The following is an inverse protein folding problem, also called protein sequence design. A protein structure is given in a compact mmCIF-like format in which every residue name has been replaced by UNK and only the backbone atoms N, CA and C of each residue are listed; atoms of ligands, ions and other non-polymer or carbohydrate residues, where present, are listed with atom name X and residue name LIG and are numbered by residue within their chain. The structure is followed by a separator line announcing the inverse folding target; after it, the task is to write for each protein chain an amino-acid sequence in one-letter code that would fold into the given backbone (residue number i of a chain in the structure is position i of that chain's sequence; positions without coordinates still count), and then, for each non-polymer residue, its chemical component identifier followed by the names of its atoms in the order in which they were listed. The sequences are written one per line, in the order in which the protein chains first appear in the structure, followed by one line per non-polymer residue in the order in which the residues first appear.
data_IF_078634571040
#
_entry.id   IF_078634571040
#
_cell.length_a   1.000
_cell.length_b   1.000
_cell.length_c   1.000
_cell.angle_alpha   90.00
_cell.angle_beta   90.00
_cell.angle_gamma   90.00
#
_symmetry.space_group_name_H-M   'P 1'
#
loop_
_entity.id
_entity.type
_entity.pdbx_description
1 polymer ?
#
# COMPACT_ATOMS: atom_id res chain seq x y z
N UNK A 1 6.05 -7.10 -38.04
CA UNK A 1 5.49 -7.18 -37.63
C UNK A 1 5.65 -6.72 -36.22
N UNK A 2 4.72 -4.79 -35.66
CA UNK A 2 5.00 -4.42 -34.44
C UNK A 2 3.81 -5.10 -33.67
N UNK A 3 4.58 -5.79 -32.59
CA UNK A 3 3.28 -6.12 -31.82
C UNK A 3 2.89 -5.39 -30.97
N UNK A 4 1.86 -4.35 -30.48
CA UNK A 4 1.38 -3.71 -29.97
C UNK A 4 1.00 -4.20 -28.33
N UNK A 5 1.86 -4.85 -27.12
CA UNK A 5 0.95 -5.28 -26.15
C UNK A 5 0.04 -4.30 -25.69
N UNK A 6 -1.37 -3.99 -26.16
CA UNK A 6 -2.76 -3.64 -25.41
C UNK A 6 -2.32 -4.59 -24.22
N UNK A 7 -1.41 -4.17 -23.04
CA UNK A 7 -1.75 -4.54 -21.49
C UNK A 7 -2.60 -4.03 -21.19
N UNK A 8 -3.91 -4.75 -20.49
CA UNK A 8 -5.04 -3.97 -19.97
C UNK A 8 -4.61 -3.39 -18.40
N UNK A 9 -4.60 -2.43 -18.37
CA UNK A 9 -4.08 -2.01 -16.46
C UNK A 9 -4.97 -1.74 -15.73
N UNK A 10 -5.04 -2.38 -14.48
CA UNK A 10 -6.19 -2.08 -13.31
C UNK A 10 -5.82 -0.56 -13.03
N UNK A 11 -5.92 0.41 -12.89
CA UNK A 11 -6.01 1.62 -12.73
C UNK A 11 -6.72 2.30 -11.11
N UNK A 12 -6.64 2.51 -9.90
CA UNK A 12 -7.01 2.80 -8.91
C UNK A 12 -7.76 4.50 -9.32
N UNK A 13 -8.55 4.90 -8.94
CA UNK A 13 -9.08 6.60 -9.38
C UNK A 13 -8.20 7.72 -8.42
N UNK A 14 -7.50 7.13 -7.87
CA UNK A 14 -5.93 7.82 -7.30
C UNK A 14 -5.01 7.74 -7.92
N UNK A 15 -4.75 6.86 -9.06
CA UNK A 15 -3.55 6.42 -10.30
C UNK A 15 -2.15 5.67 -9.66
N UNK A 16 -2.58 4.74 -8.84
CA UNK A 16 -2.11 3.36 -8.56
C UNK A 16 -2.18 2.29 -9.80
N UNK A 17 -1.33 1.83 -9.69
CA UNK A 17 -2.26 0.35 -10.72
C UNK A 17 -1.54 -0.74 -10.12
N UNK A 18 -2.74 -1.97 -9.84
CA UNK A 18 -2.85 -3.22 -9.59
C UNK A 18 -1.57 -3.81 -9.95
N UNK A 19 -0.71 -4.46 -9.00
CA UNK A 19 0.59 -5.05 -9.14
C UNK A 19 0.64 -6.51 -8.36
N UNK A 20 0.89 -7.69 -9.41
CA UNK A 20 1.38 -8.98 -8.69
C UNK A 20 2.66 -9.21 -9.01
N UNK A 21 3.66 -8.75 -7.96
CA UNK A 21 5.37 -8.86 -8.22
C UNK A 21 5.34 -10.74 -7.95
N UNK A 22 4.23 -11.41 -7.54
CA UNK A 22 5.05 -13.19 -7.58
C UNK A 22 3.29 -13.73 -8.25
N UNK A 23 3.02 -13.20 -9.29
CA UNK A 23 2.02 -13.09 -10.49
C UNK A 23 2.10 -15.03 -10.39
N UNK A 24 2.77 -15.83 -10.56
CA UNK A 24 2.91 -17.22 -11.09
C UNK A 24 2.86 -18.23 -9.46
N UNK A 25 3.11 -17.60 -8.25
CA UNK A 25 2.97 -18.40 -6.81
C UNK A 25 1.63 -18.01 -6.41
N UNK A 26 1.28 -19.43 -5.76
CA UNK A 26 -0.06 -19.49 -5.10
C UNK A 26 0.27 -18.79 -3.33
N UNK A 27 -0.84 -17.51 -2.96
CA UNK A 27 -0.49 -16.78 -2.40
C UNK A 27 0.54 -15.89 -2.72
N UNK A 28 0.89 -15.33 -3.57
CA UNK A 28 1.54 -14.52 -4.30
C UNK A 28 0.53 -12.94 -4.27
N UNK A 29 1.52 -11.83 -3.40
CA UNK A 29 1.22 -10.42 -2.47
C UNK A 29 0.61 -10.32 -3.83
N UNK A 30 -0.12 -9.24 -3.32
CA UNK A 30 -0.53 -7.88 -4.55
C UNK A 30 -0.39 -6.86 -3.78
N UNK A 31 -0.13 -5.34 -4.64
CA UNK A 31 0.13 -4.28 -4.08
C UNK A 31 -0.50 -3.68 -5.52
N UNK A 32 -0.84 -2.10 -4.26
CA UNK A 32 -1.04 -0.52 -5.60
C UNK A 32 0.35 -0.22 -5.26
N UNK A 33 1.15 -0.14 -6.25
CA UNK A 33 2.23 0.92 -6.67
C UNK A 33 1.73 1.53 -8.30
N UNK A 34 3.03 2.65 -8.12
CA UNK A 34 3.20 4.07 -9.31
C UNK A 34 2.91 2.75 -10.70
N UNK A 35 2.19 3.57 -11.77
CA UNK A 35 2.11 2.78 -12.90
C UNK A 35 3.24 2.64 -14.21
N UNK A 36 3.63 1.14 -14.33
CA UNK A 36 4.81 1.39 -15.31
C UNK A 36 4.53 0.92 -16.50
N UNK A 37 4.74 1.41 -17.56
CA UNK A 37 4.48 1.20 -19.19
C UNK A 37 5.53 -0.24 -19.23
N UNK A 38 4.57 -0.77 -19.76
CA UNK A 38 4.87 -2.24 -19.85
C UNK A 38 5.37 -3.33 -19.25
N UNK A 39 4.94 -2.88 -17.64
CA UNK A 39 5.29 -3.94 -16.76
C UNK A 39 4.12 -5.43 -16.84
N UNK A 40 5.30 -6.37 -16.87
CA UNK A 40 4.42 -7.59 -16.74
C UNK A 40 3.70 -7.86 -15.62
N UNK A 41 4.23 -7.17 -14.04
CA UNK A 41 3.47 -7.61 -13.03
C UNK A 41 2.47 -6.78 -13.22
N UNK A 42 2.11 -5.63 -13.98
CA UNK A 42 0.54 -4.70 -13.89
C UNK A 42 -0.07 -5.12 -15.06
N UNK A 43 0.13 -6.14 -16.01
CA UNK A 43 -0.81 -6.12 -16.93
C UNK A 43 -1.57 -7.35 -16.78
N UNK A 44 -3.05 -7.10 -16.75
CA UNK A 44 -4.06 -7.98 -16.24
C UNK A 44 -4.87 -8.24 -17.74
N UNK A 45 -5.77 -9.48 -17.65
CA UNK A 45 -6.44 -10.38 -18.69
C UNK A 45 -7.70 -10.31 -17.69
N UNK A 46 -9.16 -10.01 -18.01
CA UNK A 46 -10.05 -9.93 -17.69
C UNK A 46 -11.46 -10.59 -18.78
N UNK A 47 -11.75 -11.42 -18.21
CA UNK A 47 -12.81 -12.38 -18.96
C UNK A 47 -14.05 -13.25 -17.98
N UNK A 48 -14.08 -12.22 -16.82
CA UNK A 48 -14.59 -12.36 -15.29
C UNK A 48 -14.00 -13.02 -14.77
N UNK A 49 -12.95 -13.39 -14.88
CA UNK A 49 -11.54 -13.95 -13.91
C UNK A 49 -10.46 -12.58 -14.29
N UNK A 50 -9.55 -12.30 -13.52
CA UNK A 50 -8.28 -10.80 -13.30
C UNK A 50 -7.28 -11.87 -13.16
N UNK A 51 -6.26 -12.26 -14.37
CA UNK A 51 -5.25 -12.47 -14.56
C UNK A 51 -3.64 -12.17 -14.82
N UNK A 52 -2.99 -12.57 -14.19
CA UNK A 52 -1.59 -12.21 -14.44
C UNK A 52 -0.80 -13.43 -14.06
N UNK A 53 -0.48 -14.29 -15.35
CA UNK A 53 -0.21 -15.69 -15.01
C UNK A 53 -1.25 -16.54 -14.40
N UNK A 54 -1.36 -16.25 -13.06
CA UNK A 54 -2.74 -17.26 -12.27
C UNK A 54 -3.31 -15.94 -12.11
N UNK A 55 -4.75 -16.62 -11.50
CA UNK A 55 -5.98 -15.56 -11.02
C UNK A 55 -6.15 -14.65 -9.74
N UNK A 56 -6.56 -13.71 -9.36
CA UNK A 56 -6.30 -12.81 -8.61
C UNK A 56 -7.89 -13.61 -7.85
N UNK A 57 -7.47 -14.11 -6.62
CA UNK A 57 -8.28 -14.91 -5.37
C UNK A 57 -8.50 -14.56 -4.21
N UNK A 58 -10.10 -13.80 -3.66
CA UNK A 58 -10.56 -13.48 -2.69
C UNK A 58 -11.12 -14.12 -1.90
N UNK A 59 -10.43 -15.42 -1.43
CA UNK A 59 -11.35 -16.43 -0.23
C UNK A 59 -12.18 -15.82 0.64
N UNK A 60 -11.26 -14.71 1.62
CA UNK A 60 -11.65 -14.02 2.33
C UNK A 60 -12.04 -12.77 2.37
N UNK A 61 -13.07 -11.73 2.80
CA UNK A 61 -12.95 -10.60 2.42
C UNK A 61 -11.87 -9.56 2.39
N UNK A 62 -11.08 -9.94 3.73
CA UNK A 62 -9.63 -9.17 3.47
C UNK A 62 -8.72 -9.73 3.11
N UNK A 63 -8.62 -10.52 2.32
CA UNK A 63 -7.54 -10.93 1.65
C UNK A 63 -7.86 -11.65 0.07
N UNK A 64 -6.95 -10.88 -0.87
CA UNK A 64 -6.72 -10.73 -1.91
C UNK A 64 -5.15 -11.15 -2.28
N UNK A 65 -5.31 -12.09 -3.31
CA UNK A 65 -3.86 -12.86 -3.63
C UNK A 65 -3.77 -13.29 -4.66
N UNK A 66 -2.55 -13.73 -5.37
CA UNK A 66 -2.45 -14.17 -6.38
C UNK A 66 -3.12 -16.32 -5.99
N UNK A 67 -3.79 -17.00 -7.18
CA UNK A 67 -4.07 -18.07 -6.67
C UNK A 67 -4.29 -19.02 -7.82
N UNK A 68 -4.08 -20.22 -8.31
CA UNK A 68 -3.84 -21.26 -9.36
C UNK A 68 -5.36 -20.95 -9.73
N UNK A 69 -5.61 -20.53 -10.99
CA UNK A 69 -7.17 -20.58 -11.95
C UNK A 69 -7.98 -21.79 -11.32
N UNK A 70 -9.04 -21.45 -10.68
CA UNK A 70 -10.05 -23.01 -10.57
C UNK A 70 -11.19 -22.26 -10.62
N UNK A 71 -12.34 -22.71 -10.68
CA UNK A 71 -13.94 -22.94 -10.69
C UNK A 71 -14.07 -22.51 -9.19
N UNK A 72 -14.38 -21.49 -9.64
CA UNK A 72 -15.33 -20.71 -7.76
C UNK A 72 -15.68 -19.30 -7.29
N UNK A 73 -16.35 -19.20 -6.88
CA UNK A 73 -16.88 -17.59 -6.41
C UNK A 73 -15.99 -16.49 -6.23
N UNK A 74 -15.32 -17.19 -5.52
CA UNK A 74 -13.39 -16.32 -4.67
C UNK A 74 -12.55 -15.78 -6.15
N UNK A 75 -12.30 -16.06 -7.19
CA UNK A 75 -11.58 -16.27 -8.58
C UNK A 75 -12.65 -14.90 -9.43
N UNK A 76 -14.33 -15.08 -9.34
CA UNK A 76 -15.31 -14.35 -9.84
C UNK A 76 -15.18 -12.85 -10.00
N UNK A 77 -14.55 -12.34 -10.85
CA UNK A 77 -15.09 -10.26 -10.78
C UNK A 77 -16.22 -9.95 -11.92
N UNK A 78 -16.64 -8.80 -11.28
CA UNK A 78 -17.95 -7.98 -11.99
C UNK A 78 -17.09 -6.82 -11.91
N UNK A 79 -16.76 -6.10 -13.75
CA UNK A 79 -16.32 -5.16 -14.12
C UNK A 79 -18.43 -4.01 -14.39
N UNK A 80 -18.33 -3.11 -13.58
CA UNK A 80 -19.14 -1.97 -14.14
C UNK A 80 -18.60 -1.45 -14.96
N UNK A 81 -18.86 -1.48 -16.43
CA UNK A 81 -18.19 -0.48 -17.29
C UNK A 81 -18.72 1.02 -17.44
N UNK A 82 -19.60 1.21 -16.42
CA UNK A 82 -20.21 3.36 -16.58
C UNK A 82 -19.52 3.56 -15.22
N UNK A 83 -18.96 2.39 -14.22
CA UNK A 83 -18.51 3.35 -13.21
C UNK A 83 -17.46 2.91 -13.04
N UNK A 84 -16.97 2.05 -13.71
CA UNK A 84 -15.22 1.10 -14.05
C UNK A 84 -14.71 0.05 -12.46
N UNK A 85 -16.08 0.03 -11.88
CA UNK A 85 -15.86 -0.75 -10.22
C UNK A 85 -15.64 -2.08 -10.77
N UNK A 86 -14.59 -2.71 -10.17
CA UNK A 86 -14.68 -4.10 -10.01
C UNK A 86 -14.69 -4.54 -8.75
N UNK A 87 -16.15 -5.72 -8.81
CA UNK A 87 -16.51 -6.38 -7.56
C UNK A 87 -16.51 -7.82 -7.35
N UNK A 88 -16.14 -8.58 -6.33
CA UNK A 88 -16.02 -9.24 -6.31
C UNK A 88 -17.71 -10.30 -6.38
N UNK A 89 -18.04 -11.45 -6.17
CA UNK A 89 -18.75 -12.03 -6.52
C UNK A 89 -19.39 -12.28 -4.87
N UNK A 90 -19.02 -11.61 -3.86
CA UNK A 90 -19.82 -11.38 -2.57
C UNK A 90 -20.50 -10.63 -2.44
N UNK A 91 -20.05 -9.23 -3.19
CA UNK A 91 -20.97 -8.34 -3.39
C UNK A 91 -19.71 -7.05 -2.48
N UNK A 92 -18.34 -7.52 -2.40
CA UNK A 92 -17.35 -6.32 -2.13
C UNK A 92 -16.85 -5.81 -3.16
N UNK A 93 -16.31 -4.78 -3.05
CA UNK A 93 -15.40 -4.22 -4.26
C UNK A 93 -13.83 -4.21 -3.85
N UNK A 94 -13.30 -4.38 -5.00
CA UNK A 94 -11.36 -4.15 -4.93
C UNK A 94 -10.94 -2.93 -5.20
N UNK A 95 -10.60 -2.44 -3.34
CA UNK A 95 -10.71 -1.44 -3.20
C UNK A 95 -9.18 -1.22 -3.12
N UNK A 96 -8.44 0.23 -4.00
CA UNK A 96 -6.86 0.41 -3.68
C UNK A 96 -6.87 0.43 -2.25
N UNK A 97 -5.58 0.54 -1.80
CA UNK A 97 -5.54 0.90 -0.34
C UNK A 97 -5.99 2.47 -0.12
N UNK A 98 -6.59 3.02 0.81
CA UNK A 98 -6.81 4.35 1.14
C UNK A 98 -5.22 5.05 0.90
N UNK A 99 -4.79 5.65 -0.14
CA UNK A 99 -3.80 6.77 -0.13
C UNK A 99 -5.18 7.85 0.97
N UNK A 100 -4.82 8.04 2.05
CA UNK A 100 -4.66 9.30 2.84
C UNK A 100 -4.34 10.02 2.13
N UNK A 101 -5.04 11.09 1.29
CA UNK A 101 -5.15 11.59 0.59
C UNK A 101 -3.98 12.78 0.28
N UNK A 102 -2.66 12.21 -0.16
CA UNK A 102 -1.37 12.93 0.14
C UNK A 102 -1.59 14.25 -1.27
N UNK A 103 -2.74 15.32 -1.31
CA UNK A 103 -2.10 16.55 -1.58
C UNK A 103 -2.38 17.47 -0.33
N UNK A 104 -1.07 17.97 0.05
CA UNK A 104 -0.61 18.66 0.96
C UNK A 104 -1.02 17.77 2.81
N UNK A 105 -0.29 18.26 3.11
CA UNK A 105 0.30 17.98 4.67
C UNK A 105 -0.49 16.39 5.19
N UNK A 106 -0.47 15.49 5.42
CA UNK A 106 -1.26 14.54 6.06
C UNK A 106 0.13 13.82 7.28
N UNK A 107 0.02 14.62 8.04
CA UNK A 107 0.41 13.61 9.41
C UNK A 107 0.54 12.46 9.32
N UNK A 108 1.05 11.49 9.99
CA UNK A 108 1.51 9.98 9.66
C UNK A 108 1.93 9.56 11.35
N UNK A 109 1.52 9.54 12.03
CA UNK A 109 1.45 8.81 13.67
C UNK A 109 2.20 7.22 13.53
N UNK A 110 3.31 7.22 14.23
CA UNK A 110 4.04 5.34 14.17
C UNK A 110 3.41 4.60 14.46
N UNK A 111 2.93 3.63 13.54
CA UNK A 111 2.67 2.12 13.58
C UNK A 111 3.50 1.62 15.10
N UNK A 112 2.76 0.96 15.89
CA UNK A 112 3.26 0.09 17.26
C UNK A 112 4.51 -0.82 16.67
N UNK A 113 5.79 -0.84 17.27
CA UNK A 113 6.64 -1.24 16.32
C UNK A 113 7.27 -1.29 15.04
N UNK A 114 7.01 0.00 14.54
CA UNK A 114 7.57 0.43 13.75
C UNK A 114 8.12 1.46 14.04
N UNK A 115 10.00 1.32 12.75
CA UNK A 115 10.90 1.55 13.40
C UNK A 115 10.72 3.42 13.82
N UNK A 116 9.82 3.75 13.28
CA UNK A 116 9.87 5.32 13.99
C UNK A 116 9.24 5.33 15.25
N UNK A 117 7.89 4.58 15.95
CA UNK A 117 7.83 4.59 17.06
C UNK A 117 8.50 4.04 17.83
N UNK A 118 9.66 3.12 18.10
CA UNK A 118 10.51 2.65 18.82
C UNK A 118 11.30 3.30 18.95
N UNK A 119 12.16 3.99 18.02
CA UNK A 119 12.77 5.78 18.15
C UNK A 119 12.44 6.56 18.44
N UNK A 120 11.29 6.96 18.33
CA UNK A 120 10.62 8.27 19.31
C UNK A 120 10.34 8.13 20.31
N UNK A 121 10.30 6.61 20.61
CA UNK A 121 10.03 5.99 22.15
C UNK A 121 11.44 6.15 22.76
N UNK A 122 12.41 5.80 22.28
CA UNK A 122 13.87 5.61 22.94
C UNK A 122 14.66 7.15 22.87
N UNK A 123 14.12 8.33 21.73
CA UNK A 123 14.54 9.84 22.18
C UNK A 123 13.31 10.43 23.18
N UNK A 124 12.41 9.72 23.40
CA UNK A 124 11.37 10.49 24.41
C UNK A 124 12.15 10.10 26.38
N UNK A 125 12.20 8.67 25.94
CA UNK A 125 12.55 8.01 27.24
C UNK A 125 14.30 8.23 28.00
N UNK A 126 15.09 8.19 26.75
CA UNK A 126 16.21 7.63 27.10
C UNK A 126 17.06 8.59 26.34
N UNK A 127 17.12 9.06 25.27
CA UNK A 127 17.65 10.04 24.59
C UNK A 127 17.94 11.27 24.96
N UNK A 128 16.71 12.28 25.30
CA UNK A 128 16.95 13.15 25.27
C UNK A 128 17.52 13.43 27.20
N UNK A 129 17.70 12.31 27.95
CA UNK A 129 18.09 12.79 29.13
C UNK A 129 19.69 12.26 29.08
N UNK A 130 20.16 11.39 28.36
CA UNK A 130 21.60 11.11 27.75
C UNK A 130 22.46 12.02 26.61
N UNK A 131 21.69 12.58 25.98
CA UNK A 131 22.46 13.39 24.87
C UNK A 131 21.66 14.50 24.22
N UNK A 132 21.20 15.60 25.48
CA UNK A 132 20.26 16.53 24.74
C UNK A 132 20.61 17.16 23.83
N UNK A 133 21.77 17.48 23.56
CA UNK A 133 22.76 17.75 22.60
C UNK A 133 22.34 17.08 20.82
N UNK A 134 21.62 16.51 21.18
CA UNK A 134 20.97 15.54 19.99
C UNK A 134 19.47 16.26 19.12
N UNK A 135 19.11 16.66 20.05
CA UNK A 135 17.58 17.32 20.05
C UNK A 135 17.83 18.65 20.33
N UNK A 136 18.30 19.87 19.11
CA UNK A 136 18.29 20.97 19.43
C UNK A 136 16.63 21.42 19.58
N UNK A 137 16.59 22.10 20.44
CA UNK A 137 15.12 23.01 20.49
C UNK A 137 13.60 22.05 20.92
N UNK A 138 14.73 20.82 21.54
CA UNK A 138 13.41 19.91 22.79
C UNK A 138 13.95 19.93 24.01
N UNK A 139 13.50 19.21 25.05
CA UNK A 139 13.52 18.93 26.37
C UNK A 139 13.37 18.18 26.89
N UNK A 140 13.27 17.67 28.27
CA UNK A 140 12.84 16.01 28.93
C UNK A 140 11.13 16.54 29.05
N UNK A 141 10.75 17.71 29.01
CA UNK A 141 9.27 18.16 29.09
C UNK A 141 8.44 18.08 27.63
N UNK A 142 9.18 17.88 26.37
CA UNK A 142 8.76 17.97 25.32
C UNK A 142 7.57 16.78 25.29
N UNK A 143 7.05 17.08 24.17
CA UNK A 143 5.93 15.90 23.95
C UNK A 143 6.68 14.75 22.98
N UNK A 144 5.16 13.55 22.89
CA UNK A 144 6.08 12.83 22.22
C UNK A 144 5.72 13.35 20.33
N UNK A 145 4.62 14.59 20.39
CA UNK A 145 4.63 14.62 19.03
C UNK A 145 5.65 15.55 18.33
N UNK A 146 6.49 16.41 19.13
CA UNK A 146 7.56 17.14 18.61
C UNK A 146 8.94 15.94 19.17
N UNK A 147 9.03 15.14 19.34
CA UNK A 147 10.05 14.13 19.24
C UNK A 147 10.41 13.34 17.71
N UNK A 148 8.89 13.33 17.02
CA UNK A 148 8.64 12.38 16.27
C UNK A 148 8.71 13.46 15.11
N UNK A 149 8.16 14.79 15.20
CA UNK A 149 8.27 15.80 13.92
C UNK A 149 9.26 16.01 13.64
N UNK A 150 10.53 16.26 14.82
CA UNK A 150 12.21 16.16 14.98
C UNK A 150 12.74 15.14 14.23
N UNK A 151 12.47 13.96 14.61
CA UNK A 151 12.88 12.93 13.58
C UNK A 151 12.48 13.10 12.18
N UNK A 152 10.93 13.31 12.06
CA UNK A 152 10.76 13.21 10.68
C UNK A 152 11.49 14.52 9.94
N UNK A 153 11.48 15.73 10.50
CA UNK A 153 12.53 16.96 9.64
C UNK A 153 14.01 16.51 9.56
N UNK A 154 14.40 15.32 9.95
CA UNK A 154 15.39 15.08 10.14
C UNK A 154 15.38 13.68 8.89
N UNK A 155 14.71 13.10 8.11
CA UNK A 155 14.51 12.40 7.55
C UNK A 155 15.01 10.87 8.32
N UNK A 156 14.78 10.69 9.76
CA UNK A 156 15.11 9.88 10.73
C UNK A 156 13.96 8.39 10.54
N UNK A 157 14.87 7.34 10.49
CA UNK A 157 13.78 6.12 10.76
C UNK A 157 12.17 6.06 9.83
N UNK A 158 11.84 6.45 8.92
CA UNK A 158 10.80 6.81 8.06
C UNK A 158 9.64 7.71 8.85
N UNK A 159 9.96 8.55 9.58
CA UNK A 159 8.94 9.09 10.73
C UNK A 159 8.46 10.08 9.42
N UNK A 160 7.11 10.16 9.68
CA UNK A 160 6.36 11.28 9.33
C UNK A 160 5.79 12.44 9.98
N UNK A 161 5.22 13.57 9.46
CA UNK A 161 5.21 14.44 10.54
C UNK A 161 3.83 14.03 11.74
N UNK A 162 4.06 14.79 12.77
CA UNK A 162 3.10 13.95 14.06
C UNK A 162 1.56 14.42 13.32
N UNK A 163 0.66 13.65 13.63
CA UNK A 163 -0.50 14.46 14.08
C UNK A 163 -0.96 15.05 15.09
#
# INVERSE_FOLDING_TARGET
ATTVVLGSVIRSNIGTCLTAPQAAQDGGSIQARACISGAVDQSWHFDGVLRNQICLDSPLPDLVHMWTCKSGAAQRWQLDVQTGKISHSSGLCLEAPSQDLAVGEQCHDPLPDSKCYIDTRWATNVGIFAHPEWYPGLNASSTWSDFQGFLASKNISGCGQPC
#
